data_IF_591566283341
#
_entry.id   IF_591566283341
#
_cell.length_a   1.000
_cell.length_b   1.000
_cell.length_c   1.000
_cell.angle_alpha   90.00
_cell.angle_beta   90.00
_cell.angle_gamma   90.00
#
_symmetry.space_group_name_H-M   'P 1'
#
loop_
_entity.id
_entity.type
_entity.pdbx_description
1 polymer ?
#
# COMPACT_ATOMS: atom_id res chain seq x y z
N UNK A 1 -1.66 41.52 64.42
CA UNK A 1 -2.28 40.19 64.39
C UNK A 1 -2.41 40.04 62.69
N UNK A 2 -2.69 38.79 62.58
CA UNK A 2 -2.18 38.19 61.15
C UNK A 2 -2.28 38.64 59.70
N UNK A 3 -1.87 38.07 59.02
CA UNK A 3 -1.69 39.05 57.71
C UNK A 3 -1.95 37.50 56.69
N UNK A 4 -3.20 38.13 55.35
CA UNK A 4 -3.30 36.98 54.94
C UNK A 4 -3.59 37.91 53.31
N UNK A 5 -2.85 37.60 52.83
CA UNK A 5 -2.33 37.66 51.43
C UNK A 5 -3.09 36.19 50.73
N UNK A 6 -4.13 37.18 49.94
CA UNK A 6 -4.98 35.25 49.27
C UNK A 6 -3.82 35.31 47.81
N UNK A 7 -3.00 34.35 47.39
CA UNK A 7 -2.42 34.24 45.95
C UNK A 7 -3.01 33.11 45.29
N UNK A 8 -4.28 34.03 44.70
CA UNK A 8 -4.63 32.62 43.25
C UNK A 8 -3.82 32.07 42.61
N UNK A 9 -3.31 30.70 42.64
CA UNK A 9 -2.87 30.10 41.80
C UNK A 9 -3.87 29.60 40.70
N UNK A 10 -3.81 30.09 39.62
CA UNK A 10 -4.63 29.56 38.39
C UNK A 10 -3.54 28.59 37.80
N UNK A 11 -4.25 27.17 38.14
CA UNK A 11 -2.97 26.02 38.26
C UNK A 11 -3.63 25.73 36.44
N UNK A 12 -3.44 26.17 35.42
CA UNK A 12 -3.43 25.87 33.91
C UNK A 12 -3.46 24.45 33.35
N UNK A 13 -3.55 23.67 34.26
CA UNK A 13 -3.20 22.25 33.38
C UNK A 13 -4.10 21.78 31.87
N UNK A 14 -3.09 22.54 31.02
CA UNK A 14 -2.80 22.17 29.50
C UNK A 14 -2.37 20.64 29.28
N UNK A 15 -2.98 20.11 29.75
CA UNK A 15 -3.33 18.38 29.21
C UNK A 15 -3.09 18.31 27.69
N UNK A 16 -2.29 17.87 26.82
CA UNK A 16 -1.74 17.45 25.81
C UNK A 16 -2.64 15.61 25.89
N UNK A 17 -3.37 15.78 25.36
CA UNK A 17 -4.31 14.34 25.64
C UNK A 17 -3.57 14.09 23.67
N UNK A 18 -2.25 13.32 23.60
CA UNK A 18 -2.13 12.92 22.91
C UNK A 18 -2.67 11.40 22.47
N UNK A 19 -3.76 11.92 21.43
CA UNK A 19 -4.18 10.46 21.06
C UNK A 19 -3.41 9.50 20.64
N UNK A 20 -3.54 8.68 20.84
CA UNK A 20 -2.25 7.48 20.50
C UNK A 20 -2.76 6.84 19.27
N UNK A 21 -2.46 6.35 18.25
CA UNK A 21 -2.72 6.12 16.53
C UNK A 21 -2.50 4.54 17.44
N UNK A 22 -3.69 3.52 16.89
CA UNK A 22 -3.60 1.97 17.05
C UNK A 22 -3.53 1.29 15.95
N UNK A 23 -2.16 0.58 15.68
CA UNK A 23 -1.79 -0.32 14.53
C UNK A 23 -2.85 -1.44 14.04
N UNK A 24 -3.19 -1.47 12.80
CA UNK A 24 -4.15 -2.51 12.77
C UNK A 24 -3.39 -3.13 11.14
N UNK A 25 -3.41 -4.50 11.51
CA UNK A 25 -2.89 -5.63 10.12
C UNK A 25 -4.13 -5.64 8.99
N UNK A 26 -3.64 -5.25 7.59
CA UNK A 26 -4.90 -5.62 6.84
C UNK A 26 -4.61 -6.86 6.14
N UNK A 27 -5.69 -7.43 5.94
CA UNK A 27 -5.50 -9.00 5.67
C UNK A 27 -4.44 -9.48 3.96
N UNK A 28 -3.38 -9.87 3.85
CA UNK A 28 -2.54 -9.85 3.02
C UNK A 28 -2.25 -9.01 2.55
N UNK A 29 -1.94 -7.85 3.36
CA UNK A 29 -1.30 -6.88 2.91
C UNK A 29 -0.62 -6.22 4.40
N UNK A 30 -0.01 -4.89 4.59
CA UNK A 30 1.00 -4.33 5.33
C UNK A 30 0.18 -3.61 6.46
N UNK A 31 0.94 -3.32 7.46
CA UNK A 31 0.69 -2.68 9.09
C UNK A 31 0.21 -1.35 8.64
N UNK A 32 -1.14 -0.75 9.07
CA UNK A 32 -1.28 1.06 9.47
C UNK A 32 -1.69 1.33 10.28
N UNK A 33 -1.05 2.47 10.49
CA UNK A 33 -1.62 3.17 11.69
C UNK A 33 -3.10 4.36 11.56
N UNK A 34 -4.03 3.95 12.57
CA UNK A 34 -5.56 4.10 13.32
C UNK A 34 -5.15 5.39 13.74
N UNK A 35 -5.37 6.61 13.31
CA UNK A 35 -6.11 7.74 14.15
C UNK A 35 -7.07 7.49 15.18
N UNK A 36 -6.80 7.68 16.34
CA UNK A 36 -8.05 7.43 17.45
C UNK A 36 -8.96 7.83 16.89
N UNK A 37 -8.70 9.08 16.52
CA UNK A 37 -9.96 10.47 16.49
C UNK A 37 -11.20 9.24 15.39
N UNK A 38 -10.34 8.07 14.56
CA UNK A 38 -11.38 7.53 13.94
C UNK A 38 -12.26 6.45 14.67
N UNK A 39 -11.74 6.28 15.67
CA UNK A 39 -12.57 5.52 16.77
C UNK A 39 -11.92 3.93 16.81
N UNK A 40 -12.80 3.25 17.35
CA UNK A 40 -12.15 1.94 17.90
C UNK A 40 -11.61 0.95 16.14
N UNK A 41 -10.54 0.36 16.71
CA UNK A 41 -9.55 -0.59 15.16
C UNK A 41 -10.58 -1.52 15.23
N UNK A 42 -11.02 -2.16 13.76
CA UNK A 42 -11.48 -3.24 12.93
C UNK A 42 -10.71 -4.62 13.80
N UNK A 43 -11.78 -4.80 14.73
CA UNK A 43 -11.05 -6.33 15.56
C UNK A 43 -12.27 -7.09 16.69
N UNK A 44 -12.03 -7.98 16.86
CA UNK A 44 -13.60 -8.83 17.74
C UNK A 44 -13.71 -10.21 17.17
N UNK A 45 -14.83 -10.87 17.50
CA UNK A 45 -14.90 -12.54 17.21
C UNK A 45 -16.38 -12.39 17.54
N UNK A 46 -17.00 -13.06 16.64
CA UNK A 46 -18.46 -13.35 16.57
C UNK A 46 -19.14 -12.23 15.89
N UNK A 47 -20.52 -12.39 16.16
CA UNK A 47 -21.97 -11.68 15.17
C UNK A 47 -21.29 -10.04 15.09
N UNK A 48 -20.83 -8.78 15.64
CA UNK A 48 -20.47 -7.83 15.57
C UNK A 48 -19.14 -7.71 16.08
N UNK A 49 -18.32 -6.69 15.56
CA UNK A 49 -16.68 -5.97 15.38
C UNK A 49 -16.99 -5.18 17.25
N UNK A 50 -15.57 -5.09 17.13
CA UNK A 50 -15.71 -4.41 18.86
C UNK A 50 -15.70 -2.79 18.10
N UNK A 51 -14.61 -2.97 17.07
CA UNK A 51 -14.33 -1.60 16.10
C UNK A 51 -14.50 -1.45 15.04
N UNK A 52 -14.93 -0.68 13.96
CA UNK A 52 -14.82 -0.47 12.51
C UNK A 52 -13.71 0.19 11.99
N UNK A 53 -12.90 0.78 12.63
CA UNK A 53 -11.74 1.94 12.03
C UNK A 53 -10.69 1.09 11.20
N UNK A 54 -10.97 1.36 9.65
CA UNK A 54 -9.90 0.56 9.17
C UNK A 54 -9.09 1.54 8.27
N UNK A 55 -7.72 1.78 7.63
CA UNK A 55 -6.97 2.32 6.85
C UNK A 55 -7.72 3.24 6.06
N UNK A 56 -7.65 4.30 5.19
CA UNK A 56 -8.51 4.70 4.41
C UNK A 56 -7.67 4.90 2.76
N UNK A 57 -7.81 5.21 2.14
CA UNK A 57 -7.24 5.68 0.82
C UNK A 57 -6.19 6.56 0.88
N UNK A 58 -4.80 6.43 0.64
CA UNK A 58 -3.90 7.18 0.74
C UNK A 58 -3.10 7.19 2.10
N UNK A 59 -3.31 6.46 3.36
CA UNK A 59 -2.70 5.53 4.68
C UNK A 59 -1.52 5.13 3.84
N UNK A 60 -0.78 5.55 4.46
CA UNK A 60 0.68 4.90 4.16
C UNK A 60 1.27 3.80 5.26
N UNK A 61 1.52 2.67 5.07
CA UNK A 61 2.07 1.60 6.21
C UNK A 61 3.00 1.91 6.69
N UNK A 62 3.19 1.25 7.77
CA UNK A 62 4.08 1.48 9.63
C UNK A 62 4.90 0.57 9.15
N UNK A 63 4.28 -0.63 9.02
CA UNK A 63 5.61 -1.70 8.92
C UNK A 63 5.02 -2.96 7.81
N UNK A 64 5.86 -4.10 7.71
CA UNK A 64 5.26 -4.89 7.21
C UNK A 64 5.11 -4.57 5.55
N UNK A 65 5.63 -3.57 5.28
CA UNK A 65 5.84 -3.28 3.56
C UNK A 65 6.25 -3.88 2.76
N UNK A 66 6.67 -4.72 2.07
CA UNK A 66 7.60 -5.14 1.22
C UNK A 66 6.67 -5.30 -0.73
N UNK A 67 7.52 -5.53 -1.51
CA UNK A 67 7.31 -5.80 -2.71
C UNK A 67 6.51 -7.07 -3.25
N UNK A 68 6.25 -8.11 -2.37
CA UNK A 68 5.56 -9.10 -3.02
C UNK A 68 4.05 -8.66 -2.33
N UNK A 69 3.40 -7.19 -2.09
CA UNK A 69 2.13 -6.75 -1.81
C UNK A 69 1.68 -5.99 -2.63
N UNK A 70 0.05 -5.79 -2.44
CA UNK A 70 -0.73 -5.65 -3.69
C UNK A 70 -0.26 -3.72 -3.49
N UNK A 71 0.03 -3.17 -2.38
CA UNK A 71 -0.20 -1.80 -2.47
C UNK A 71 1.36 -0.85 -2.77
N UNK A 72 2.18 -2.27 -2.92
CA UNK A 72 3.61 -1.66 -2.87
C UNK A 72 3.76 -0.67 -4.06
N UNK A 73 3.91 0.35 -4.39
CA UNK A 73 4.12 1.31 -5.44
C UNK A 73 5.87 1.54 -5.84
N UNK A 74 6.54 1.20 -5.27
CA UNK A 74 7.73 1.32 -5.51
C UNK A 74 8.98 1.29 -4.34
N UNK A 75 8.14 2.14 -3.73
CA UNK A 75 8.52 2.80 -2.38
C UNK A 75 8.52 2.19 -1.27
N UNK A 76 6.63 2.53 -1.10
CA UNK A 76 6.05 2.39 0.00
C UNK A 76 4.77 1.40 -0.14
N UNK A 77 4.28 1.35 0.54
CA UNK A 77 2.85 1.01 0.72
C UNK A 77 1.87 2.01 0.42
N UNK A 78 0.98 2.04 0.01
CA UNK A 78 -0.12 3.08 0.02
C UNK A 78 -1.47 2.30 -0.20
N UNK A 79 -2.32 2.49 1.09
CA UNK A 79 -3.91 1.93 1.01
C UNK A 79 -4.55 2.40 -0.24
N UNK A 80 -4.21 1.66 -1.36
CA UNK A 80 -5.44 2.17 -2.70
C UNK A 80 -6.61 2.66 -2.75
N UNK A 81 -7.64 1.69 -1.96
CA UNK A 81 -8.52 2.05 -1.36
C UNK A 81 -9.04 2.30 0.05
N UNK A 82 -10.47 2.63 0.49
CA UNK A 82 -10.77 2.44 1.78
C UNK A 82 -10.88 0.72 2.26
N UNK A 83 -10.41 0.82 3.37
CA UNK A 83 -10.26 -0.75 3.52
C UNK A 83 -11.52 -1.35 4.37
N UNK A 84 -12.04 -2.38 4.23
CA UNK A 84 -13.70 -2.73 4.86
C UNK A 84 -13.04 -3.62 5.78
N UNK A 85 -13.92 -3.35 6.99
CA UNK A 85 -14.20 -4.22 8.18
C UNK A 85 -14.86 -5.36 7.99
N UNK A 86 -14.44 -6.80 7.80
CA UNK A 86 -14.93 -7.76 7.21
C UNK A 86 -14.44 -8.55 8.59
N UNK A 87 -15.54 -10.65 8.44
CA UNK A 87 -15.50 -10.84 8.98
C UNK A 87 -14.53 -12.28 8.59
N UNK A 88 -13.34 -11.89 8.71
CA UNK A 88 -12.32 -13.23 7.99
C UNK A 88 -12.10 -14.19 9.17
N UNK A 89 -12.21 -15.65 8.95
CA UNK A 89 -11.77 -16.61 9.35
C UNK A 89 -12.57 -16.80 11.31
N UNK A 90 -13.86 -16.12 11.13
CA UNK A 90 -14.28 -16.00 12.83
C UNK A 90 -14.08 -14.68 13.34
N UNK A 91 -12.63 -14.19 12.85
CA UNK A 91 -12.50 -12.61 12.73
C UNK A 91 -12.64 -11.22 12.24
N UNK A 92 -13.12 -10.38 13.44
CA UNK A 92 -12.90 -8.91 12.62
C UNK A 92 -12.06 -8.54 12.26
N UNK A 93 -11.00 -8.23 10.93
CA UNK A 93 -10.19 -7.87 10.19
C UNK A 93 -10.32 -6.81 9.09
N UNK A 94 -9.51 -5.99 8.61
CA UNK A 94 -9.71 -4.96 7.27
C UNK A 94 -8.92 -5.52 6.07
N UNK A 95 -9.58 -5.26 5.22
CA UNK A 95 -9.23 -5.87 3.56
C UNK A 95 -9.38 -4.64 2.54
N UNK A 96 -8.84 -4.81 2.01
CA UNK A 96 -8.88 -3.77 0.69
C UNK A 96 -9.56 -4.58 -0.61
N UNK A 97 -10.77 -3.92 -0.99
CA UNK A 97 -11.24 -4.97 -2.01
C UNK A 97 -10.94 -3.95 -3.17
N UNK A 98 -9.99 -4.35 -3.70
CA UNK A 98 -9.15 -3.96 -5.23
C UNK A 98 -9.87 -4.09 -6.24
N UNK A 99 -11.38 -4.78 -6.07
CA UNK A 99 -12.08 -4.95 -7.14
C UNK A 99 -12.98 -3.64 -7.54
N UNK A 100 -12.74 -2.95 -6.62
CA UNK A 100 -13.47 -1.29 -6.86
C UNK A 100 -12.55 -0.71 -7.74
N UNK A 101 -11.28 -0.44 -7.04
CA UNK A 101 -10.33 -0.12 -7.82
C UNK A 101 -9.75 -0.37 -9.46
N UNK A 102 -10.13 -1.75 -9.89
CA UNK A 102 -10.09 -2.13 -11.02
C UNK A 102 -11.05 -1.89 -11.71
N UNK A 103 -11.76 -0.88 -11.44
CA UNK A 103 -12.69 -0.45 -12.55
C UNK A 103 -12.24 0.80 -12.73
N UNK A 104 -11.52 1.78 -12.36
CA UNK A 104 -10.72 2.80 -12.43
C UNK A 104 -9.55 2.76 -13.13
N UNK A 105 -8.66 1.75 -12.96
CA UNK A 105 -7.53 1.03 -14.05
C UNK A 105 -8.26 0.50 -15.20
N UNK A 106 -8.87 -0.22 -15.71
CA UNK A 106 -9.67 -0.52 -16.33
C UNK A 106 -10.66 0.12 -17.72
N UNK A 107 -11.07 1.44 -17.21
CA UNK A 107 -10.76 2.64 -18.07
C UNK A 107 -9.64 3.21 -18.25
N UNK A 108 -9.24 2.59 -19.79
CA UNK A 108 -8.72 3.40 -20.94
C UNK A 108 -7.58 2.72 -21.61
N UNK A 109 -7.08 1.57 -21.34
CA UNK A 109 -6.61 0.51 -22.65
C UNK A 109 -6.93 -0.75 -22.96
N UNK A 110 -8.27 -0.99 -22.60
CA UNK A 110 -8.15 -2.76 -23.35
C UNK A 110 -9.24 -3.22 -23.82
N UNK A 111 -10.08 -1.97 -24.20
CA UNK A 111 -11.73 -1.79 -24.87
C UNK A 111 -11.28 -0.91 -26.41
N UNK A 112 -10.19 -1.08 -26.71
CA UNK A 112 -9.76 -0.22 -28.21
C UNK A 112 -8.59 -0.87 -28.87
N UNK A 113 -8.32 -1.96 -28.55
CA UNK A 113 -7.31 -2.66 -29.21
C UNK A 113 -7.34 -2.84 -30.86
N UNK A 114 -6.72 -1.96 -31.88
CA UNK A 114 -7.34 -1.98 -33.38
C UNK A 114 -6.80 -3.04 -33.82
N UNK A 115 -6.35 -4.16 -32.98
CA UNK A 115 -6.15 -5.52 -33.67
C UNK A 115 -7.18 -7.02 -33.74
N UNK A 116 -8.48 -6.19 -33.43
CA UNK A 116 -9.61 -6.95 -34.00
C UNK A 116 -8.90 -7.49 -35.39
N UNK A 117 -9.02 -9.02 -35.83
CA UNK A 117 -9.10 -9.51 -37.59
C UNK A 117 -7.25 -9.63 -38.12
N UNK A 118 -6.73 -10.25 -37.61
CA UNK A 118 -5.57 -10.40 -38.53
C UNK A 118 -5.76 -12.21 -38.07
N UNK A 119 -5.89 -13.25 -39.15
CA UNK A 119 -5.33 -14.58 -38.97
C UNK A 119 -3.73 -14.55 -39.81
N UNK A 120 -3.28 -15.82 -39.20
CA UNK A 120 -2.18 -16.30 -39.46
C UNK A 120 -0.58 -14.83 -39.69
N UNK A 121 0.02 -15.52 -38.43
CA UNK A 121 1.09 -14.88 -38.78
C UNK A 121 2.10 -15.53 -40.08
N UNK A 122 2.74 -14.46 -40.84
CA UNK A 122 3.64 -14.92 -42.20
C UNK A 122 5.06 -15.42 -41.20
N UNK A 123 5.87 -16.14 -41.77
CA UNK A 123 6.73 -16.49 -41.36
C UNK A 123 8.16 -15.36 -41.53
N UNK A 124 9.29 -15.48 -40.96
CA UNK A 124 9.98 -13.77 -41.39
C UNK A 124 10.74 -14.12 -42.47
N UNK A 125 10.87 -13.40 -43.31
CA UNK A 125 11.60 -13.16 -44.34
C UNK A 125 13.23 -13.70 -43.86
N UNK A 126 13.62 -14.42 -44.97
CA UNK A 126 14.91 -14.63 -44.54
C UNK A 126 16.30 -14.25 -45.56
N UNK A 127 16.65 -12.71 -45.67
CA UNK A 127 17.72 -13.06 -46.21
C UNK A 127 18.62 -11.51 -45.58
N UNK A 128 19.26 -11.93 -44.66
CA UNK A 128 20.86 -11.03 -44.54
C UNK A 128 22.05 -11.79 -44.00
N UNK A 129 22.90 -12.39 -45.12
CA UNK A 129 24.10 -12.88 -45.12
C UNK A 129 24.77 -11.89 -44.88
N UNK A 130 26.15 -11.98 -43.57
CA UNK A 130 27.67 -11.68 -43.04
C UNK A 130 28.05 -10.23 -43.86
N UNK A 131 29.58 -9.87 -43.38
CA UNK A 131 30.36 -10.68 -42.16
C UNK A 131 30.99 -8.90 -41.60
N UNK A 132 31.77 -9.04 -41.22
CA UNK A 132 33.03 -8.30 -40.85
C UNK A 132 33.95 -8.73 -38.88
N UNK A 133 34.63 -9.45 -38.71
CA UNK A 133 35.85 -9.23 -37.39
C UNK A 133 36.90 -8.48 -38.14
N UNK A 134 36.93 -7.62 -36.94
CA UNK A 134 38.31 -7.05 -36.62
C UNK A 134 37.94 -6.68 -35.33
N UNK A 135 39.26 -6.89 -34.54
CA UNK A 135 40.55 -6.23 -34.78
C UNK A 135 41.28 -6.65 -33.18
N UNK A 136 42.37 -7.92 -33.08
CA UNK A 136 43.61 -7.99 -32.23
C UNK A 136 43.05 -7.36 -30.41
N UNK A 137 43.19 -8.33 -30.06
CA UNK A 137 44.26 -7.84 -28.48
C UNK A 137 45.23 -9.25 -28.49
N UNK A 138 46.37 -8.82 -28.25
CA UNK A 138 47.68 -9.12 -28.22
C UNK A 138 47.81 -10.30 -27.27
N UNK A 139 48.57 -11.25 -27.71
CA UNK A 139 49.25 -12.18 -27.09
C UNK A 139 50.97 -12.61 -27.51
N UNK A 140 51.73 -12.41 -26.88
CA UNK A 140 52.87 -12.23 -26.59
C UNK A 140 54.22 -13.71 -27.28
N UNK A 141 55.01 -12.84 -28.34
CA UNK A 141 55.55 -13.56 -28.96
C UNK A 141 56.97 -14.56 -28.29
N UNK A 142 56.98 -15.41 -28.51
CA UNK A 142 58.39 -16.74 -29.10
C UNK A 142 59.24 -16.53 -27.66
N UNK A 143 59.74 -17.82 -27.21
CA UNK A 143 60.50 -19.13 -28.32
C UNK A 143 60.94 -19.59 -27.36
#
# INVERSE_FOLDING_TARGET
MSKFTTFVLAMLATGNLAAADTNVTVHHDATYAIASSRGLVCSGHGGDPIGTACPLQGDVAITDCNPALPTYNGTDCIAPVDAECIMVESRWGCVFNLTSTLTVVHDESFEKSPWGDLPWRAPPPADQVSPTVSLQTDHVALK
#
